data_IF_182256536394
#
_entry.id   IF_182256536394
#
_cell.length_a   1.000
_cell.length_b   1.000
_cell.length_c   1.000
_cell.angle_alpha   90.00
_cell.angle_beta   90.00
_cell.angle_gamma   90.00
#
_symmetry.space_group_name_H-M   'P 1'
#
loop_
_entity.id
_entity.type
_entity.pdbx_description
1 polymer ?
#
# COMPACT_ATOMS: atom_id res chain seq x y z
N UNK A 1 -44.61 -30.63 -43.04
CA UNK A 1 -44.30 -31.97 -43.39
C UNK A 1 -43.50 -31.54 -45.03
N UNK A 2 -42.39 -31.19 -45.50
CA UNK A 2 -40.84 -31.39 -44.56
C UNK A 2 -39.90 -30.59 -44.87
N UNK A 3 -39.14 -29.46 -43.83
CA UNK A 3 -38.20 -28.49 -44.28
C UNK A 3 -38.13 -27.17 -43.27
N UNK A 4 -38.57 -27.80 -41.97
CA UNK A 4 -38.02 -26.54 -41.04
C UNK A 4 -37.75 -27.41 -39.85
N UNK A 5 -36.62 -28.12 -39.89
CA UNK A 5 -36.33 -29.18 -38.56
C UNK A 5 -34.98 -29.35 -39.06
N UNK A 6 -34.04 -28.64 -39.35
CA UNK A 6 -32.52 -28.53 -39.10
C UNK A 6 -31.79 -27.20 -38.32
N UNK A 7 -32.47 -26.67 -37.31
CA UNK A 7 -32.26 -26.13 -36.02
C UNK A 7 -32.14 -26.17 -34.47
N UNK A 8 -31.72 -27.16 -34.44
CA UNK A 8 -31.99 -28.31 -33.02
C UNK A 8 -30.80 -28.84 -32.48
N UNK A 9 -29.93 -29.32 -33.27
CA UNK A 9 -28.77 -30.01 -32.84
C UNK A 9 -27.43 -29.46 -33.34
N UNK A 10 -27.04 -28.06 -32.42
CA UNK A 10 -25.42 -27.63 -32.66
C UNK A 10 -25.53 -26.86 -31.16
N UNK A 11 -25.65 -27.22 -30.45
CA UNK A 11 -25.33 -26.58 -29.01
C UNK A 11 -23.83 -27.37 -28.91
N UNK A 12 -22.49 -26.71 -29.35
CA UNK A 12 -21.25 -26.99 -28.98
C UNK A 12 -21.30 -26.64 -27.35
N UNK A 13 -21.39 -27.93 -26.17
CA UNK A 13 -20.98 -27.53 -25.05
C UNK A 13 -19.63 -27.32 -24.96
N UNK A 14 -20.00 -25.60 -24.30
CA UNK A 14 -18.41 -25.11 -23.59
C UNK A 14 -18.84 -25.11 -22.37
N UNK A 15 -18.90 -26.21 -21.83
CA UNK A 15 -18.51 -26.65 -20.24
C UNK A 15 -17.29 -27.41 -20.25
N UNK A 16 -16.39 -28.20 -21.05
CA UNK A 16 -15.81 -28.92 -21.57
C UNK A 16 -13.79 -28.45 -22.11
N UNK A 17 -13.65 -27.38 -21.79
CA UNK A 17 -12.64 -26.60 -22.06
C UNK A 17 -11.79 -25.56 -21.39
N UNK A 18 -12.14 -25.35 -20.29
CA UNK A 18 -11.80 -24.22 -18.97
C UNK A 18 -10.69 -25.52 -18.05
N UNK A 19 -10.60 -26.57 -18.03
CA UNK A 19 -9.86 -27.10 -17.04
C UNK A 19 -8.49 -28.07 -17.64
N UNK A 20 -8.15 -27.55 -19.17
CA UNK A 20 -6.77 -28.24 -19.25
C UNK A 20 -5.90 -27.05 -20.20
N UNK A 21 -6.34 -25.60 -19.82
CA UNK A 21 -5.55 -24.08 -20.18
C UNK A 21 -4.81 -23.59 -19.13
N UNK A 22 -5.20 -23.84 -17.58
CA UNK A 22 -4.39 -23.57 -16.90
C UNK A 22 -2.88 -24.20 -16.15
N UNK A 23 -2.42 -25.28 -16.93
CA UNK A 23 -2.24 -26.64 -16.21
C UNK A 23 -0.57 -26.30 -17.31
N UNK A 24 0.72 -25.27 -17.40
CA UNK A 24 1.66 -24.89 -18.13
C UNK A 24 2.25 -23.86 -17.81
N UNK A 25 2.31 -23.45 -17.17
CA UNK A 25 3.63 -22.15 -16.37
C UNK A 25 3.99 -22.65 -15.30
N UNK A 26 3.80 -23.56 -14.79
CA UNK A 26 4.84 -23.26 -13.04
C UNK A 26 5.94 -24.72 -13.48
N UNK A 27 6.96 -24.49 -13.52
CA UNK A 27 8.79 -25.34 -12.89
C UNK A 27 9.43 -24.80 -14.51
N UNK A 28 9.89 -24.00 -13.68
CA UNK A 28 11.91 -23.91 -14.01
C UNK A 28 12.16 -23.04 -12.64
N UNK A 29 12.13 -23.23 -11.66
CA UNK A 29 13.38 -22.17 -10.43
C UNK A 29 14.28 -23.70 -10.98
N UNK A 30 15.63 -23.21 -10.97
CA UNK A 30 16.68 -23.36 -10.22
C UNK A 30 18.19 -23.33 -11.50
N UNK A 31 18.73 -22.81 -10.95
CA UNK A 31 20.23 -22.77 -11.59
C UNK A 31 20.87 -22.43 -12.86
N UNK A 32 21.73 -20.95 -13.25
CA UNK A 32 22.64 -20.94 -13.34
C UNK A 32 23.44 -19.51 -12.87
N UNK A 33 24.03 -20.05 -11.93
CA UNK A 33 25.27 -19.02 -11.67
C UNK A 33 26.33 -19.18 -12.97
N UNK A 34 26.46 -18.06 -13.01
CA UNK A 34 27.78 -17.83 -14.11
C UNK A 34 28.19 -16.26 -14.59
N UNK A 35 28.84 -16.01 -14.03
CA UNK A 35 29.94 -14.62 -14.54
C UNK A 35 29.50 -13.88 -15.54
N UNK A 36 29.14 -12.82 -15.60
CA UNK A 36 29.73 -11.69 -16.15
C UNK A 36 30.44 -11.10 -15.36
N UNK A 37 31.61 -11.54 -15.36
CA UNK A 37 32.70 -10.08 -14.84
C UNK A 37 33.01 -9.14 -16.53
N UNK A 38 32.98 -8.18 -15.61
CA UNK A 38 33.76 -6.68 -16.52
C UNK A 38 32.96 -6.18 -17.74
N UNK A 39 32.59 -4.86 -17.28
CA UNK A 39 33.54 -3.72 -16.79
C UNK A 39 33.69 -2.35 -15.38
N UNK A 40 34.07 -3.27 -14.35
CA UNK A 40 34.32 -1.61 -13.59
C UNK A 40 35.52 -0.81 -14.54
N UNK A 41 35.46 0.64 -14.45
CA UNK A 41 36.51 0.68 -14.31
C UNK A 41 37.69 0.08 -13.45
N UNK A 42 39.03 -0.03 -13.43
CA UNK A 42 39.47 -0.77 -12.62
C UNK A 42 40.48 0.51 -12.63
N UNK A 43 40.02 1.23 -10.88
CA UNK A 43 40.96 2.22 -10.12
C UNK A 43 41.65 0.98 -9.07
N UNK A 44 42.79 0.69 -9.41
CA UNK A 44 43.47 0.05 -8.34
C UNK A 44 43.25 0.91 -7.01
N UNK A 45 43.12 0.55 -5.80
CA UNK A 45 43.46 0.93 -4.74
C UNK A 45 43.34 -0.44 -3.67
N UNK A 46 43.96 -0.07 -3.20
CA UNK A 46 44.38 -0.85 -1.53
C UNK A 46 43.12 -0.79 -0.57
N UNK A 47 42.84 -1.43 0.02
CA UNK A 47 41.25 -1.58 1.16
C UNK A 47 41.38 0.14 2.02
N UNK A 48 40.64 1.13 0.96
CA UNK A 48 40.40 2.35 0.59
C UNK A 48 38.89 2.74 1.62
N UNK A 49 39.41 3.44 2.87
CA UNK A 49 38.30 4.07 3.58
C UNK A 49 37.18 4.73 2.75
N UNK A 50 36.25 4.35 3.20
CA UNK A 50 35.13 5.24 2.25
C UNK A 50 35.04 6.51 2.79
N UNK A 51 34.93 7.31 1.97
CA UNK A 51 34.95 8.66 2.03
C UNK A 51 33.31 9.28 2.20
N UNK A 52 33.45 10.61 3.54
CA UNK A 52 32.25 11.94 3.19
C UNK A 52 32.25 11.85 1.70
N UNK A 53 32.60 12.10 0.45
CA UNK A 53 32.13 12.19 -0.46
C UNK A 53 31.52 11.09 -1.42
N UNK A 54 32.08 9.61 -1.02
CA UNK A 54 31.25 8.34 -1.76
C UNK A 54 29.82 8.59 -1.25
N UNK A 55 29.56 9.43 -0.20
CA UNK A 55 28.44 8.60 0.88
C UNK A 55 27.66 10.03 0.16
N UNK A 56 27.77 11.12 -0.03
CA UNK A 56 27.16 12.40 -0.69
C UNK A 56 26.45 12.11 -2.15
N UNK A 57 27.53 11.46 -2.86
CA UNK A 57 27.62 10.60 -4.27
C UNK A 57 26.32 9.78 -4.21
N UNK A 58 26.55 9.09 -3.14
CA UNK A 58 25.32 8.04 -3.27
C UNK A 58 23.90 8.29 -3.08
N UNK A 59 24.01 9.32 -1.70
CA UNK A 59 22.78 10.15 -1.55
C UNK A 59 22.42 11.09 -2.99
N UNK A 60 23.06 11.60 -3.76
CA UNK A 60 22.89 12.39 -5.01
C UNK A 60 22.23 11.68 -5.71
N UNK A 61 22.53 10.49 -6.48
CA UNK A 61 22.45 8.87 -7.50
C UNK A 61 20.57 9.23 -6.33
N UNK A 62 20.51 8.39 -5.02
CA UNK A 62 19.70 7.97 -5.18
C UNK A 62 18.19 9.07 -5.05
N UNK A 63 18.54 10.48 -4.95
CA UNK A 63 17.72 11.74 -4.93
C UNK A 63 17.64 11.83 -6.96
N UNK A 64 18.49 11.56 -7.22
CA UNK A 64 18.32 11.71 -9.19
C UNK A 64 17.15 10.63 -9.32
N UNK A 65 17.73 9.16 -8.60
CA UNK A 65 17.04 8.49 -9.24
C UNK A 65 15.09 8.15 -8.98
N UNK A 66 15.31 8.95 -7.85
CA UNK A 66 13.92 9.49 -7.11
C UNK A 66 13.27 10.44 -8.04
N UNK A 67 14.13 11.36 -8.76
CA UNK A 67 13.15 12.41 -9.92
C UNK A 67 13.29 11.81 -11.77
N UNK A 68 14.24 11.19 -11.97
CA UNK A 68 13.78 10.43 -13.05
C UNK A 68 12.78 9.45 -12.94
N UNK A 69 12.06 9.03 -11.74
CA UNK A 69 10.74 8.26 -11.89
C UNK A 69 9.66 9.20 -11.84
N UNK A 70 9.65 10.34 -11.55
CA UNK A 70 8.39 11.32 -11.96
C UNK A 70 7.74 11.44 -12.60
N UNK A 71 8.10 11.07 -14.25
CA UNK A 71 7.12 10.60 -15.54
C UNK A 71 6.48 9.32 -15.28
N UNK A 72 7.28 8.08 -14.25
CA UNK A 72 6.89 6.73 -14.58
C UNK A 72 5.74 6.98 -13.21
N UNK A 73 5.62 7.93 -12.46
CA UNK A 73 4.62 7.90 -11.47
C UNK A 73 3.71 8.19 -11.87
N UNK A 74 3.36 9.93 -12.39
CA UNK A 74 3.03 10.22 -13.19
C UNK A 74 1.89 9.17 -14.34
N UNK A 75 2.46 8.83 -14.86
CA UNK A 75 2.14 7.91 -15.95
C UNK A 75 1.32 6.96 -15.34
N UNK A 76 1.92 6.08 -14.24
CA UNK A 76 0.98 5.31 -13.63
C UNK A 76 -0.30 5.92 -12.85
N UNK A 77 -0.48 7.14 -12.13
CA UNK A 77 -1.37 7.80 -11.77
C UNK A 77 -2.14 7.91 -13.04
N UNK A 78 -2.07 8.32 -13.88
CA UNK A 78 -3.35 8.15 -14.96
C UNK A 78 -3.31 7.07 -15.40
N UNK A 79 -3.01 6.22 -15.73
CA UNK A 79 -2.71 4.88 -16.38
C UNK A 79 -4.19 4.19 -15.44
N UNK A 80 -3.69 4.36 -14.25
CA UNK A 80 -4.62 3.87 -13.16
C UNK A 80 -6.44 4.87 -13.13
N UNK A 81 -6.14 6.21 -13.39
CA UNK A 81 -7.62 6.56 -13.37
C UNK A 81 -8.06 6.88 -14.79
N UNK A 82 -7.10 6.09 -16.13
CA UNK A 82 -7.70 5.85 -17.22
C UNK A 82 -7.91 4.13 -17.25
N UNK A 83 -7.67 3.15 -16.66
CA UNK A 83 -8.31 1.96 -16.35
C UNK A 83 -9.84 2.30 -15.33
N UNK A 84 -9.90 2.82 -14.71
CA UNK A 84 -11.19 3.35 -14.01
C UNK A 84 -12.61 3.73 -14.30
N UNK A 85 -12.03 4.37 -15.53
CA UNK A 85 -12.95 5.23 -16.81
C UNK A 85 -13.03 4.09 -17.69
N UNK A 86 -12.00 2.91 -17.96
CA UNK A 86 -12.28 2.42 -18.87
C UNK A 86 -13.34 1.23 -18.38
N UNK A 87 -13.53 0.88 -17.81
CA UNK A 87 -14.41 0.08 -16.45
C UNK A 87 -15.42 0.67 -16.26
N UNK A 88 -15.79 1.72 -16.01
CA UNK A 88 -16.38 2.35 -15.72
C UNK A 88 -17.71 2.52 -17.68
N UNK A 89 -17.34 2.50 -18.43
CA UNK A 89 -17.69 2.52 -19.71
C UNK A 89 -18.36 1.20 -20.33
N UNK A 90 -16.64 0.17 -19.74
CA UNK A 90 -17.44 -1.48 -19.85
C UNK A 90 -18.95 -1.93 -19.34
N UNK A 91 -19.23 -1.31 -18.03
CA UNK A 91 -20.18 -1.76 -17.35
C UNK A 91 -21.47 -0.81 -17.65
N UNK A 92 -21.32 0.44 -18.32
CA UNK A 92 -22.60 1.11 -19.58
C UNK A 92 -22.53 0.64 -20.62
N UNK A 93 -21.60 -0.13 -21.20
CA UNK A 93 -22.05 -0.95 -22.44
C UNK A 93 -22.74 -2.05 -22.49
N UNK A 94 -22.49 -2.75 -21.84
CA UNK A 94 -22.49 -4.02 -21.12
C UNK A 94 -24.02 -4.07 -20.84
N UNK A 95 -24.43 -3.13 -19.84
CA UNK A 95 -25.84 -2.73 -19.35
C UNK A 95 -26.82 -2.13 -20.99
N UNK A 96 -26.45 -1.13 -21.85
CA UNK A 96 -27.15 -0.80 -22.95
C UNK A 96 -27.17 -2.16 -23.65
N UNK A 97 -26.49 -2.98 -23.73
CA UNK A 97 -26.25 -4.00 -24.78
C UNK A 97 -27.39 -4.76 -24.33
N UNK A 98 -27.54 -5.24 -22.51
CA UNK A 98 -28.52 -6.10 -22.33
C UNK A 98 -29.68 -5.62 -22.28
N UNK A 99 -30.12 -4.13 -22.71
CA UNK A 99 -30.97 -3.66 -23.39
C UNK A 99 -31.45 -3.70 -24.80
N UNK A 100 -30.76 -3.81 -25.34
CA UNK A 100 -30.92 -3.81 -26.56
C UNK A 100 -30.86 -5.11 -26.94
N UNK A 101 -30.57 -6.28 -26.01
CA UNK A 101 -31.31 -7.27 -25.86
C UNK A 101 -32.59 -7.92 -26.09
N UNK A 102 -32.94 -7.46 -25.33
CA UNK A 102 -34.38 -7.14 -24.99
C UNK A 102 -35.54 -6.48 -26.03
N UNK A 103 -34.78 -5.18 -26.61
CA UNK A 103 -35.66 -4.96 -27.43
C UNK A 103 -35.57 -5.70 -28.58
N UNK A 104 -34.58 -6.00 -29.42
CA UNK A 104 -34.62 -7.16 -30.27
C UNK A 104 -35.29 -8.56 -30.14
N UNK A 105 -35.16 -9.04 -29.39
CA UNK A 105 -36.16 -9.56 -28.79
C UNK A 105 -37.53 -9.50 -29.21
N UNK A 106 -38.08 -8.02 -28.31
CA UNK A 106 -39.66 -7.67 -28.42
C UNK A 106 -39.96 -8.03 -30.20
N UNK A 107 -39.19 -6.89 -30.65
CA UNK A 107 -39.29 -6.98 -32.01
C UNK A 107 -38.78 -7.68 -33.21
N UNK A 108 -38.46 -9.03 -32.83
CA UNK A 108 -38.47 -10.23 -33.68
C UNK A 108 -39.60 -10.74 -33.30
N UNK A 109 -40.52 -10.34 -32.04
CA UNK A 109 -41.45 -11.37 -32.05
C UNK A 109 -42.71 -10.30 -32.58
N UNK A 110 -42.41 -8.84 -32.46
CA UNK A 110 -42.88 -8.03 -34.03
C UNK A 110 -43.49 -8.82 -35.57
N UNK A 111 -41.99 -8.81 -35.63
CA UNK A 111 -41.82 -9.55 -36.90
C UNK A 111 -42.49 -10.72 -37.11
N UNK A 112 -42.51 -11.59 -36.13
CA UNK A 112 -43.12 -12.92 -36.24
C UNK A 112 -44.76 -12.73 -36.27
N UNK A 113 -45.12 -12.08 -35.32
CA UNK A 113 -46.45 -11.43 -35.20
C UNK A 113 -47.24 -10.91 -36.61
N UNK A 114 -46.21 -9.99 -37.50
CA UNK A 114 -46.70 -9.61 -38.93
C UNK A 114 -46.64 -10.57 -39.76
N UNK A 115 -45.71 -11.59 -39.79
CA UNK A 115 -45.37 -12.68 -40.26
C UNK A 115 -46.47 -13.65 -40.79
N UNK A 116 -46.97 -13.98 -39.46
CA UNK A 116 -48.36 -14.83 -39.11
C UNK A 116 -49.39 -14.13 -39.79
N UNK A 117 -49.52 -12.60 -38.93
CA UNK A 117 -50.98 -12.00 -39.79
C UNK A 117 -50.94 -11.54 -41.15
N UNK A 118 -49.94 -11.88 -42.03
CA UNK A 118 -49.88 -11.74 -43.52
C UNK A 118 -50.25 -13.24 -43.28
N UNK A 119 -49.67 -14.05 -43.55
CA UNK A 119 -49.83 -15.64 -43.94
C UNK A 119 -51.18 -15.87 -43.56
N UNK A 120 -52.22 -15.67 -42.42
CA UNK A 120 -53.35 -16.36 -41.97
C UNK A 120 -54.12 -15.48 -42.55
N UNK A 121 -54.03 -14.19 -42.64
CA UNK A 121 -54.50 -13.36 -43.79
C UNK A 121 -54.50 -14.02 -45.17
N UNK A 122 -53.72 -14.74 -45.68
CA UNK A 122 -53.43 -15.55 -46.98
C UNK A 122 -53.22 -14.41 -48.17
N UNK A 123 -52.66 -12.94 -47.82
CA UNK A 123 -53.42 -12.45 -49.04
C UNK A 123 -54.03 -12.04 -49.17
N UNK A 124 -55.10 -12.57 -48.92
CA UNK A 124 -56.50 -12.52 -49.08
C UNK A 124 -57.10 -11.50 -48.65
N UNK A 125 -57.10 -10.96 -47.29
CA UNK A 125 -57.44 -9.54 -47.05
C UNK A 125 -57.16 -8.29 -48.52
N UNK A 126 -56.01 -8.47 -48.95
CA UNK A 126 -56.01 -7.69 -50.31
C UNK A 126 -56.29 -7.94 -51.09
N UNK A 127 -56.21 -9.22 -51.67
CA UNK A 127 -57.21 -9.63 -53.07
C UNK A 127 -58.82 -9.74 -52.65
N UNK A 128 -59.24 -9.95 -51.61
CA UNK A 128 -60.66 -10.22 -51.40
C UNK A 128 -60.85 -8.78 -51.25
N UNK A 129 -60.41 -7.90 -50.69
CA UNK A 129 -60.92 -6.63 -50.57
C UNK A 129 -60.56 -5.53 -52.45
N UNK A 130 -59.49 -6.11 -52.92
CA UNK A 130 -59.80 -5.26 -54.42
C UNK A 130 -60.73 -6.05 -55.09
N UNK A 131 -61.08 -7.61 -54.96
CA UNK A 131 -62.31 -8.16 -55.48
C UNK A 131 -63.55 -7.83 -55.37
N UNK A 132 -63.65 -7.36 -53.93
CA UNK A 132 -64.85 -6.63 -53.40
C UNK A 132 -65.15 -5.34 -53.82
N UNK A 133 -64.35 -4.91 -54.64
CA UNK A 133 -64.75 -3.21 -55.56
C UNK A 133 -66.41 -3.14 -55.43
N UNK A 134 -67.55 -2.01 -55.04
CA UNK A 134 -68.66 -1.84 -55.47
C UNK A 134 -68.89 -0.83 -56.11
N UNK A 135 -68.27 0.17 -56.53
CA UNK A 135 -67.87 1.51 -56.92
C UNK A 135 -66.32 2.48 -57.51
N UNK A 136 -66.01 2.39 -58.52
CA UNK A 136 -64.82 3.02 -59.36
C UNK A 136 -64.30 4.14 -58.23
N UNK A 137 -65.47 4.99 -57.55
CA UNK A 137 -64.93 5.73 -56.56
C UNK A 137 -63.87 4.96 -55.24
N UNK A 138 -63.90 4.01 -55.12
CA UNK A 138 -63.59 3.49 -53.85
C UNK A 138 -62.27 3.23 -54.10
N UNK A 139 -61.51 3.29 -55.36
CA UNK A 139 -59.96 2.62 -55.27
C UNK A 139 -58.79 3.33 -55.37
N UNK A 140 -59.16 5.02 -54.96
CA UNK A 140 -58.15 6.05 -54.52
C UNK A 140 -57.83 6.17 -52.82
N UNK A 141 -58.71 5.39 -52.00
CA UNK A 141 -58.96 5.42 -50.75
C UNK A 141 -58.29 4.05 -50.49
N UNK A 142 -58.66 3.30 -51.50
CA UNK A 142 -57.64 1.79 -51.11
C UNK A 142 -56.54 1.70 -51.71
N UNK A 143 -55.95 2.43 -52.32
CA UNK A 143 -54.30 2.63 -52.72
C UNK A 143 -53.66 2.99 -51.73
N UNK A 144 -54.33 4.42 -51.06
CA UNK A 144 -54.07 4.52 -49.83
C UNK A 144 -53.59 3.80 -48.55
N UNK A 145 -54.57 3.09 -48.39
CA UNK A 145 -55.03 2.06 -47.22
C UNK A 145 -54.07 0.82 -47.44
N UNK A 146 -53.52 0.38 -48.50
CA UNK A 146 -52.39 -0.03 -49.13
C UNK A 146 -50.99 0.28 -48.81
N UNK A 147 -50.67 1.19 -49.33
CA UNK A 147 -49.61 1.73 -48.87
C UNK A 147 -49.12 2.56 -47.61
N UNK A 148 -50.18 2.75 -47.00
CA UNK A 148 -50.11 3.05 -45.45
C UNK A 148 -50.03 1.79 -44.61
N UNK A 149 -50.33 0.44 -45.39
CA UNK A 149 -50.30 -0.84 -44.51
C UNK A 149 -48.64 -0.94 -45.06
N UNK A 150 -48.54 -1.05 -46.05
CA UNK A 150 -46.77 -1.64 -46.37
C UNK A 150 -45.50 -0.92 -45.69
N UNK A 151 -46.38 0.53 -45.93
CA UNK A 151 -45.14 1.83 -45.01
C UNK A 151 -45.29 1.07 -43.03
N UNK A 152 -45.98 1.16 -42.25
CA UNK A 152 -45.94 0.76 -41.35
C UNK A 152 -45.08 -1.23 -41.19
N UNK A 153 -45.42 -1.96 -41.73
CA UNK A 153 -44.99 -3.21 -42.30
C UNK A 153 -43.16 -3.05 -42.41
N UNK A 154 -42.65 -1.72 -43.08
CA UNK A 154 -41.67 -1.71 -43.32
C UNK A 154 -40.96 -1.15 -42.20
N UNK A 155 -41.77 -0.29 -41.72
CA UNK A 155 -41.33 0.78 -40.32
C UNK A 155 -41.06 -0.29 -39.35
N UNK A 156 -41.48 -1.92 -39.05
CA UNK A 156 -41.22 -2.84 -37.94
C UNK A 156 -39.58 -3.61 -38.50
N UNK A 157 -39.75 -3.94 -39.84
CA UNK A 157 -38.45 -4.47 -40.31
C UNK A 157 -36.90 -3.47 -40.15
N UNK A 158 -37.35 -2.81 -40.31
CA UNK A 158 -36.42 -0.91 -40.65
C UNK A 158 -36.05 -1.01 -38.79
N UNK A 159 -36.93 -0.98 -38.36
CA UNK A 159 -36.44 -0.78 -37.21
C UNK A 159 -35.77 -1.71 -36.19
N UNK A 160 -35.87 -3.15 -36.45
CA UNK A 160 -35.18 -4.53 -36.53
C UNK A 160 -33.92 -4.29 -36.46
N UNK A 161 -33.81 -4.06 -37.84
CA UNK A 161 -32.45 -3.75 -38.71
C UNK A 161 -31.80 -2.74 -38.04
N UNK A 162 -32.29 -1.59 -37.66
CA UNK A 162 -31.60 -0.71 -36.59
C UNK A 162 -30.98 -0.90 -35.34
N UNK A 163 -31.71 -1.32 -34.69
CA UNK A 163 -31.66 -1.70 -33.35
C UNK A 163 -30.50 -3.47 -33.03
N UNK A 164 -30.82 -4.22 -34.66
CA UNK A 164 -29.22 -4.98 -34.46
C UNK A 164 -27.80 -4.70 -35.00
N UNK A 165 -27.91 -3.67 -35.65
CA UNK A 165 -26.63 -2.09 -36.04
C UNK A 165 -26.28 -1.77 -35.02
N UNK A 166 -26.98 -1.41 -33.84
CA UNK A 166 -26.74 -0.54 -32.97
C UNK A 166 -26.39 -1.21 -31.96
N UNK A 167 -26.38 -2.18 -31.58
CA UNK A 167 -26.23 -3.56 -30.98
C UNK A 167 -24.76 -4.59 -31.15
N UNK A 168 -24.70 -4.28 -32.47
CA UNK A 168 -23.45 -4.80 -33.28
C UNK A 168 -22.30 -3.58 -33.03
N UNK A 169 -22.63 -2.53 -33.29
CA UNK A 169 -21.82 -1.61 -32.67
C UNK A 169 -21.03 -1.55 -31.38
N UNK A 170 -22.44 -1.69 -30.07
CA UNK A 170 -22.06 -1.37 -29.20
C UNK A 170 -21.10 -2.76 -28.80
N UNK A 171 -21.20 -3.93 -29.16
CA UNK A 171 -20.70 -5.01 -28.87
C UNK A 171 -19.42 -4.70 -29.31
N UNK A 172 -18.65 -4.24 -30.56
CA UNK A 172 -17.51 -3.84 -30.59
C UNK A 172 -16.87 -2.59 -30.20
N UNK A 173 -17.46 -1.91 -29.41
CA UNK A 173 -17.31 -0.43 -28.74
C UNK A 173 -16.35 -1.65 -27.21
N UNK A 174 -17.26 -2.82 -26.71
CA UNK A 174 -17.35 -3.46 -25.72
C UNK A 174 -16.02 -4.24 -25.49
N UNK A 175 -15.61 -4.95 -27.17
CA UNK A 175 -14.70 -5.99 -26.81
C UNK A 175 -13.19 -4.70 -26.83
N UNK A 176 -13.46 -3.51 -27.63
CA UNK A 176 -11.92 -2.45 -27.67
C UNK A 176 -11.99 -2.50 -26.21
N UNK A 177 -12.95 -1.83 -25.79
CA UNK A 177 -12.93 -1.42 -24.43
C UNK A 177 -12.27 -2.52 -23.42
N UNK A 178 -12.37 -3.75 -23.47
CA UNK A 178 -11.78 -5.00 -22.35
C UNK A 178 -10.28 -5.42 -23.02
N UNK A 179 -9.84 -4.54 -24.47
CA UNK A 179 -8.73 -4.78 -24.53
C UNK A 179 -8.14 -3.64 -24.60
N UNK A 180 -8.60 -2.22 -24.43
CA UNK A 180 -7.94 -0.89 -23.82
C UNK A 180 -7.66 -1.75 -22.21
N UNK A 181 -8.47 -2.28 -21.50
CA UNK A 181 -8.03 -2.32 -19.84
C UNK A 181 -7.29 -3.44 -19.58
N UNK A 182 -7.41 -4.59 -20.63
CA UNK A 182 -5.90 -5.27 -20.39
C UNK A 182 -4.62 -4.55 -21.04
N UNK A 183 -4.97 -3.87 -21.88
CA UNK A 183 -3.49 -3.36 -21.91
C UNK A 183 -3.20 -2.34 -20.65
N UNK A 184 -3.64 -1.89 -20.22
CA UNK A 184 -3.53 -0.46 -19.50
C UNK A 184 -3.49 -1.20 -17.85
N UNK A 185 -3.86 -2.27 -17.52
CA UNK A 185 -3.60 -3.23 -16.82
C UNK A 185 -2.19 -3.56 -16.55
N UNK A 186 -1.68 -4.26 -17.95
CA UNK A 186 -0.51 -4.70 -17.94
C UNK A 186 0.54 -3.51 -17.76
N UNK A 187 0.74 -2.30 -18.71
CA UNK A 187 1.18 -0.68 -18.12
C UNK A 187 1.51 -0.29 -17.07
N UNK A 188 0.51 -0.77 -16.17
CA UNK A 188 0.28 -0.79 -15.08
C UNK A 188 1.60 -1.32 -14.21
N UNK A 189 1.19 -2.90 -14.28
CA UNK A 189 2.18 -3.56 -13.92
C UNK A 189 3.92 -3.57 -14.12
N UNK A 190 3.84 -3.15 -15.82
CA UNK A 190 5.27 -2.75 -16.13
C UNK A 190 6.21 -1.15 -14.94
N UNK A 191 5.15 -0.70 -14.95
CA UNK A 191 5.52 0.63 -14.66
C UNK A 191 5.40 0.57 -12.85
N UNK A 192 5.08 -0.19 -12.73
CA UNK A 192 5.36 -0.70 -10.96
C UNK A 192 6.37 -1.47 -10.97
N UNK A 193 6.89 -2.08 -11.90
CA UNK A 193 8.01 -3.17 -12.24
C UNK A 193 9.50 -2.04 -11.86
N UNK A 194 9.23 -1.08 -12.64
CA UNK A 194 10.03 -0.32 -12.99
C UNK A 194 10.60 0.57 -11.87
N UNK A 195 9.41 1.15 -11.51
CA UNK A 195 9.33 2.02 -10.15
C UNK A 195 10.12 1.40 -8.91
N UNK A 196 9.48 0.28 -8.45
CA UNK A 196 10.16 -0.35 -7.63
C UNK A 196 11.47 -1.44 -7.28
N UNK A 197 11.82 -1.88 -8.80
CA UNK A 197 13.39 -1.79 -9.48
C UNK A 197 14.32 -0.75 -9.51
N UNK A 198 13.92 0.37 -9.65
CA UNK A 198 14.67 1.57 -9.74
C UNK A 198 15.47 2.12 -8.23
N UNK A 199 14.30 2.12 -7.59
CA UNK A 199 14.21 2.82 -6.11
C UNK A 199 14.76 1.55 -5.28
N UNK A 200 14.87 0.03 -4.98
CA UNK A 200 15.30 -0.86 -5.06
C UNK A 200 16.64 -1.25 -4.91
N UNK A 201 16.95 -0.45 -5.87
CA UNK A 201 18.78 -0.54 -6.13
C UNK A 201 19.22 0.62 -6.09
N UNK A 202 18.25 1.79 -5.93
CA UNK A 202 19.12 3.35 -5.51
C UNK A 202 19.17 3.21 -3.99
N UNK A 203 18.47 2.32 -3.10
CA UNK A 203 18.02 2.72 -1.87
C UNK A 203 19.54 1.27 -1.35
N UNK A 204 19.76 0.27 -1.90
CA UNK A 204 20.65 -0.64 -1.88
C UNK A 204 21.94 -0.06 -1.43
N UNK A 205 22.52 0.99 -3.14
CA UNK A 205 23.59 1.79 -3.08
C UNK A 205 23.87 2.09 -1.90
N UNK A 206 22.83 3.52 -1.64
CA UNK A 206 23.08 3.90 -1.02
C UNK A 206 23.40 3.43 0.62
N UNK A 207 22.46 2.20 1.06
CA UNK A 207 22.32 1.93 2.38
C UNK A 207 23.93 1.36 2.73
N UNK A 208 24.45 0.71 1.52
CA UNK A 208 25.60 -0.26 1.38
C UNK A 208 26.76 0.87 1.99
N UNK A 209 26.57 1.78 1.08
CA UNK A 209 27.71 3.08 1.57
C UNK A 209 27.72 3.48 2.94
N UNK A 210 26.38 4.04 3.32
CA UNK A 210 25.91 5.02 4.16
C UNK A 210 26.78 4.08 5.12
N UNK A 211 25.93 3.01 5.47
CA UNK A 211 26.08 1.95 7.12
C UNK A 211 27.79 1.43 6.77
N UNK A 212 28.57 1.11 5.97
CA UNK A 212 30.31 1.01 5.55
C UNK A 212 31.12 1.87 6.41
N UNK A 213 30.38 3.07 5.94
CA UNK A 213 31.02 4.97 6.44
C UNK A 213 30.82 4.76 7.78
N UNK A 214 29.53 4.74 8.35
CA UNK A 214 29.16 4.43 9.62
C UNK A 214 29.74 4.07 10.63
N UNK A 215 30.35 2.42 10.29
CA UNK A 215 30.88 1.65 10.91
C UNK A 215 32.27 1.97 10.95
N UNK A 216 32.79 2.31 9.77
CA UNK A 216 33.91 3.12 9.71
C UNK A 216 34.63 4.26 10.79
N UNK A 217 33.57 5.15 10.93
CA UNK A 217 33.83 5.95 11.62
C UNK A 217 33.72 5.70 13.00
N UNK A 218 32.56 5.09 13.47
CA UNK A 218 32.66 4.68 14.88
C UNK A 218 33.83 3.75 15.55
N UNK A 219 34.21 2.93 14.23
CA UNK A 219 35.90 2.40 14.31
C UNK A 219 36.93 2.90 14.96
N UNK A 220 36.87 4.42 13.92
CA UNK A 220 37.72 5.54 14.10
C UNK A 220 37.56 5.93 15.69
N UNK A 221 36.63 6.31 15.87
CA UNK A 221 36.12 7.07 17.39
C UNK A 221 36.69 6.02 18.57
N UNK A 222 36.53 4.84 18.49
CA UNK A 222 36.73 3.93 19.21
C UNK A 222 38.39 3.57 19.72
N UNK A 223 38.84 3.68 18.40
CA UNK A 223 40.25 3.16 18.66
C UNK A 223 41.44 4.55 18.98
N UNK A 224 40.27 6.29 18.75
CA UNK A 224 40.92 7.31 19.27
C UNK A 224 40.78 7.33 20.85
N UNK A 225 39.71 6.67 20.99
CA UNK A 225 38.94 7.29 22.67
C UNK A 225 40.25 5.36 23.31
N UNK A 226 40.43 5.36 23.03
CA UNK A 226 41.29 3.29 23.06
C UNK A 226 42.89 4.46 23.43
N UNK A 227 43.31 5.18 22.08
CA UNK A 227 44.42 5.62 22.42
C UNK A 227 44.54 6.52 23.67
N UNK A 228 43.44 7.26 23.77
CA UNK A 228 43.73 8.69 24.27
C UNK A 228 43.39 7.73 26.21
N UNK A 229 42.59 6.24 26.69
CA UNK A 229 42.69 5.74 27.85
C UNK A 229 44.59 5.38 28.00
N UNK A 230 45.06 4.85 26.97
CA UNK A 230 46.36 4.52 26.99
C UNK A 230 47.33 5.68 27.15
N UNK A 231 47.27 6.75 26.99
CA UNK A 231 47.74 7.83 27.40
C UNK A 231 47.97 8.52 28.54
N UNK A 232 45.96 8.66 28.79
CA UNK A 232 46.25 8.96 30.56
C UNK A 232 46.52 7.79 31.52
N UNK A 233 47.00 6.57 31.11
CA UNK A 233 47.17 5.77 31.44
C UNK A 233 49.02 5.45 32.01
N UNK A 234 49.38 6.25 30.89
CA UNK A 234 50.88 6.47 30.50
C UNK A 234 51.69 7.39 31.16
N UNK A 235 50.41 8.48 30.93
CA UNK A 235 50.87 9.87 32.48
C UNK A 235 50.70 9.82 33.60
N UNK A 236 49.48 8.67 33.55
CA UNK A 236 49.68 8.49 35.39
C UNK A 236 50.84 8.06 35.98
N UNK A 237 51.09 6.52 35.00
CA UNK A 237 52.06 6.22 35.27
C UNK A 237 53.70 6.67 35.61
N UNK A 238 53.95 7.61 34.77
CA UNK A 238 54.71 8.86 34.54
C UNK A 238 54.77 9.49 35.57
N UNK A 239 53.80 10.01 36.12
CA UNK A 239 53.50 11.02 37.18
C UNK A 239 53.72 10.00 38.78
N UNK A 240 53.36 9.05 38.69
CA UNK A 240 54.01 7.83 39.94
C UNK A 240 55.17 7.88 39.95
N UNK A 241 55.94 7.52 38.74
CA UNK A 241 57.15 7.24 38.84
C UNK A 241 58.16 8.68 38.94
N UNK A 242 57.87 9.58 38.66
CA UNK A 242 58.37 11.15 38.69
C UNK A 242 58.28 10.84 40.39
N UNK A 243 56.63 10.95 40.54
CA UNK A 243 56.45 11.27 42.67
C UNK A 243 57.12 10.66 43.18
N UNK A 244 57.36 9.07 42.97
CA UNK A 244 58.38 8.37 43.66
C UNK A 244 59.96 8.12 43.18
N UNK A 245 59.96 8.88 42.33
CA UNK A 245 61.70 9.83 42.69
C UNK A 245 61.84 10.58 42.95
N UNK A 246 60.82 11.90 43.19
CA UNK A 246 60.73 13.18 44.05
C UNK A 246 60.52 12.81 45.85
N UNK A 247 59.89 11.77 45.99
CA UNK A 247 60.08 11.01 47.70
C UNK A 247 61.30 10.58 47.68
N UNK A 248 62.23 9.50 46.78
CA UNK A 248 63.10 9.51 47.18
C UNK A 248 64.51 10.23 47.22
N UNK A 249 64.41 11.49 46.60
CA UNK A 249 64.95 12.17 46.86
C UNK A 249 64.76 13.02 47.80
N UNK A 250 63.42 13.29 48.30
CA UNK A 250 63.29 14.00 49.79
C UNK A 250 62.99 12.93 50.96
N UNK A 251 62.97 11.66 50.83
CA UNK A 251 63.90 10.81 51.94
C UNK A 251 64.83 11.30 52.08
N UNK A 252 65.95 11.30 51.04
CA UNK A 252 67.52 10.99 50.99
C UNK A 252 67.77 12.96 51.73
N UNK A 253 67.01 13.96 51.26
CA UNK A 253 66.96 15.46 52.20
C UNK A 253 66.40 15.30 53.61
N UNK A 254 65.85 14.30 53.90
CA UNK A 254 64.88 14.00 55.40
C UNK A 254 65.79 13.51 56.17
N UNK A 255 66.36 12.63 55.66
CA UNK A 255 68.33 11.90 56.35
C UNK A 255 68.93 13.08 57.17
N UNK A 256 68.80 14.20 56.34
CA UNK A 256 69.46 15.64 56.84
C UNK A 256 68.99 16.47 57.48
N UNK A 257 67.83 16.23 57.76
CA UNK A 257 66.64 17.16 58.44
C UNK A 257 65.59 16.85 59.46
N UNK A 258 65.35 15.96 60.49
CA UNK A 258 64.40 15.47 61.19
C UNK A 258 65.14 15.90 62.86
N UNK A 259 64.07 17.16 63.03
CA UNK A 259 64.23 17.28 64.49
C UNK A 259 62.62 17.98 64.69
N UNK A 260 61.41 17.19 65.11
CA UNK A 260 60.31 17.83 66.05
C UNK A 260 59.57 18.32 64.74
N UNK A 261 58.07 18.18 64.82
CA UNK A 261 56.98 17.53 66.16
C UNK A 261 55.54 17.34 65.29
N UNK A 262 55.10 15.90 65.26
CA UNK A 262 53.38 15.77 65.89
C UNK A 262 52.73 16.70 65.85
N UNK A 263 51.58 15.33 65.47
CA UNK A 263 50.14 16.07 66.13
C UNK A 263 49.19 17.05 65.01
N UNK A 264 47.81 16.63 64.66
CA UNK A 264 46.75 15.76 64.64
C UNK A 264 45.59 16.06 63.55
N UNK A 265 45.29 14.71 62.87
CA UNK A 265 44.11 14.20 63.40
C UNK A 265 42.88 15.29 62.72
N UNK A 266 41.71 15.40 62.07
CA UNK A 266 40.75 14.09 61.40
C UNK A 266 39.94 14.70 60.67
N UNK A 267 39.72 14.40 58.90
CA UNK A 267 38.74 13.63 58.53
C UNK A 267 37.53 14.63 58.10
N UNK A 268 36.93 14.38 56.81
CA UNK A 268 35.66 14.27 56.40
C UNK A 268 34.73 15.55 56.39
N UNK A 269 33.90 15.42 55.40
CA UNK A 269 33.08 15.19 54.03
C UNK A 269 31.74 16.23 53.65
N UNK A 270 31.88 15.91 52.23
CA UNK A 270 30.34 16.36 51.53
C UNK A 270 29.04 17.26 52.44
N UNK A 271 28.38 17.15 51.48
CA UNK A 271 28.12 17.58 50.14
C UNK A 271 26.43 18.22 50.18
N UNK A 272 25.58 19.25 49.22
CA UNK A 272 24.65 19.22 48.59
C UNK A 272 23.43 20.16 49.06
N UNK A 273 23.65 21.20 47.70
CA UNK A 273 22.37 22.06 47.55
C UNK A 273 20.84 21.20 47.29
N UNK A 274 20.29 21.44 47.33
CA UNK A 274 18.30 21.50 46.83
C UNK A 274 17.88 22.76 46.32
N UNK A 275 16.95 22.38 45.08
CA UNK A 275 16.70 23.37 44.44
C UNK A 275 15.35 22.00 43.60
N UNK A 276 14.09 22.75 44.26
CA UNK A 276 12.87 22.74 43.69
C UNK A 276 12.32 23.47 42.35
N UNK A 277 11.42 22.83 41.75
CA UNK A 277 10.25 23.74 40.73
C UNK A 277 10.38 23.44 39.05
N UNK A 278 9.39 23.33 38.35
CA UNK A 278 7.95 22.92 38.48
C UNK A 278 7.92 23.33 36.84
N UNK A 279 6.71 22.02 36.56
CA UNK A 279 5.94 21.90 35.33
C UNK A 279 5.03 22.95 34.72
N UNK A 280 4.84 23.66 33.93
CA UNK A 280 3.39 24.41 33.33
C UNK A 280 3.07 23.58 32.17
N UNK A 281 1.26 24.18 31.85
CA UNK A 281 0.21 22.95 31.12
C UNK A 281 0.47 23.45 29.82
N UNK A 282 -0.21 22.08 29.06
CA UNK A 282 -0.61 22.60 27.08
C UNK A 282 -1.67 22.60 27.20
N UNK A 283 -2.22 23.77 25.96
CA UNK A 283 -3.40 23.95 25.87
C UNK A 283 -4.11 23.34 24.94
N UNK A 284 -5.64 23.08 25.54
CA UNK A 284 -6.10 22.34 24.26
C UNK A 284 -7.03 23.19 22.97
N UNK A 285 -6.26 22.06 22.13
CA UNK A 285 -7.23 22.71 20.81
C UNK A 285 -8.09 21.92 20.34
N UNK A 286 -9.56 21.85 20.60
CA UNK A 286 -10.57 20.75 19.86
C UNK A 286 -10.12 20.64 18.60
N UNK A 287 -10.58 19.55 17.54
CA UNK A 287 -10.92 18.76 16.00
C UNK A 287 -11.40 17.79 16.41
N UNK A 288 -12.14 17.23 15.25
CA UNK A 288 -13.75 17.31 14.85
C UNK A 288 -14.15 15.85 15.39
N UNK A 289 -15.71 15.93 15.69
CA UNK A 289 -16.04 14.13 16.04
C UNK A 289 -15.83 13.31 14.76
N UNK A 290 -15.45 12.72 14.88
CA UNK A 290 -15.72 10.83 14.10
C UNK A 290 -16.50 10.00 15.24
N UNK A 291 -17.43 9.72 14.38
CA UNK A 291 -18.36 8.94 15.79
C UNK A 291 -17.28 8.02 17.04
N UNK A 292 -17.41 7.69 18.00
CA UNK A 292 -16.96 7.16 19.00
C UNK A 292 -16.39 5.39 18.80
N UNK A 293 -15.67 5.44 18.93
CA UNK A 293 -15.24 3.73 18.56
C UNK A 293 -16.00 2.88 19.26
N UNK A 294 -16.47 1.91 18.47
CA UNK A 294 -17.67 0.85 19.05
C UNK A 294 -16.25 0.13 20.10
N UNK A 295 -16.66 -0.32 21.32
CA UNK A 295 -15.99 -1.18 22.51
C UNK A 295 -16.62 -2.40 22.56
N UNK A 296 -15.62 -3.04 22.29
CA UNK A 296 -16.29 -4.88 22.77
C UNK A 296 -14.99 -5.12 23.32
N UNK A 297 -15.31 -6.10 24.46
CA UNK A 297 -14.99 -6.50 25.96
C UNK A 297 -13.53 -5.92 25.87
N UNK A 298 -13.75 -4.60 26.49
CA UNK A 298 -13.06 -3.62 26.72
C UNK A 298 -11.20 -3.30 25.74
N UNK A 299 -11.62 -3.60 24.34
CA UNK A 299 -11.02 -3.22 23.35
C UNK A 299 -12.00 -2.98 22.08
N UNK A 300 -10.88 -1.70 21.96
CA UNK A 300 -11.50 -0.67 20.34
C UNK A 300 -10.84 -1.42 18.70
N UNK A 301 -11.88 -1.27 17.83
CA UNK A 301 -10.95 -0.95 17.13
C UNK A 301 -9.70 -0.16 16.82
N UNK A 302 -8.52 -0.09 16.33
CA UNK A 302 -7.29 0.87 16.05
C UNK A 302 -7.60 1.89 15.32
N UNK A 303 -8.62 1.84 14.28
CA UNK A 303 -8.99 2.73 13.58
C UNK A 303 -10.37 2.91 12.88
N UNK A 304 -11.41 3.37 13.25
CA UNK A 304 -12.60 2.85 13.14
C UNK A 304 -12.95 3.30 11.51
N UNK A 305 -12.12 4.21 11.01
CA UNK A 305 -12.38 4.47 9.14
C UNK A 305 -11.39 3.50 8.63
N UNK A 306 -11.29 2.13 9.06
CA UNK A 306 -10.47 1.36 8.64
C UNK A 306 -11.46 1.08 6.87
N UNK A 307 -10.74 1.05 5.59
CA UNK A 307 -11.05 0.92 4.34
C UNK A 307 -11.25 -0.74 3.60
N UNK A 308 -9.92 -1.16 4.29
CA UNK A 308 -9.42 -3.17 4.55
C UNK A 308 -8.11 -3.17 4.95
N UNK A 309 -8.65 -4.24 5.03
CA UNK A 309 -7.33 -5.13 5.80
C UNK A 309 -7.35 -6.60 5.07
N UNK A 310 -6.27 -7.08 5.53
CA UNK A 310 -6.00 -8.93 4.67
C UNK A 310 -5.28 -9.54 6.02
N UNK A 311 -5.47 -10.43 6.14
CA UNK A 311 -4.61 -11.92 6.59
C UNK A 311 -2.70 -11.62 5.97
N UNK A 312 -2.24 -10.99 6.42
CA UNK A 312 -0.59 -10.82 5.64
C UNK A 312 0.86 -10.58 6.63
N UNK A 313 0.08 -12.05 7.96
CA UNK A 313 0.80 -12.18 8.47
C UNK A 313 2.25 -13.12 8.40
N UNK A 314 3.72 -12.73 8.11
CA UNK A 314 4.43 -13.67 7.49
C UNK A 314 5.10 -13.67 6.35
N UNK A 315 3.82 -12.33 5.67
CA UNK A 315 4.18 -11.81 4.45
C UNK A 315 5.71 -11.25 4.12
N UNK A 316 6.37 -11.40 2.79
CA UNK A 316 7.56 -10.85 2.58
C UNK A 316 7.42 -8.88 2.67
N UNK A 317 8.95 -9.00 3.39
CA UNK A 317 9.02 -7.40 3.53
C UNK A 317 10.33 -7.42 3.43
N UNK A 318 11.15 -5.93 3.06
CA UNK A 318 12.09 -5.48 2.55
C UNK A 318 13.32 -6.27 3.30
N UNK A 319 14.54 -6.72 3.01
CA UNK A 319 15.90 -7.16 3.84
C UNK A 319 15.52 -8.54 4.34
N UNK A 320 14.57 -9.42 3.88
CA UNK A 320 14.15 -10.93 3.96
C UNK A 320 13.49 -10.95 5.18
N UNK A 321 12.48 -9.81 5.66
CA UNK A 321 11.95 -9.53 6.95
C UNK A 321 10.77 -10.40 6.75
N UNK A 322 10.41 -11.35 7.65
CA UNK A 322 8.61 -11.75 7.41
C UNK A 322 7.51 -10.39 8.18
N UNK A 323 6.68 -9.64 7.75
CA UNK A 323 5.91 -8.72 8.46
C UNK A 323 5.07 -9.77 9.84
N UNK A 324 5.62 -8.77 10.62
CA UNK A 324 5.12 -9.29 12.39
C UNK A 324 3.53 -8.29 12.56
N UNK A 325 2.96 -8.08 11.37
CA UNK A 325 1.69 -7.23 12.11
C UNK A 325 0.85 -7.62 11.00
N UNK A 326 -0.40 -6.72 10.82
CA UNK A 326 -1.39 -6.75 10.10
C UNK A 326 -1.48 -4.85 9.63
N UNK A 327 -1.70 -4.39 8.24
CA UNK A 327 -1.68 -3.19 7.54
C UNK A 327 -3.31 -3.04 7.61
N UNK A 328 -3.81 -1.83 8.64
CA UNK A 328 -5.14 -1.66 8.05
C UNK A 328 -4.92 0.10 7.36
N UNK A 329 -5.69 -0.20 6.48
CA UNK A 329 -5.63 0.93 5.13
C UNK A 329 -6.87 1.77 5.78
N UNK A 330 -6.45 2.97 5.59
CA UNK A 330 -7.20 4.18 5.52
C UNK A 330 -7.14 5.50 5.37
N UNK A 331 -8.16 6.24 4.91
CA UNK A 331 -7.66 7.55 4.92
C UNK A 331 -6.52 8.13 5.16
N UNK A 332 -5.34 8.76 4.92
CA UNK A 332 -4.64 9.50 5.81
C UNK A 332 -4.77 10.94 6.59
N UNK A 333 -4.41 11.05 7.85
CA UNK A 333 -4.82 11.36 8.54
C UNK A 333 -6.00 11.28 9.29
N UNK A 334 -6.29 9.30 8.81
CA UNK A 334 -7.48 9.38 9.92
C UNK A 334 -7.32 9.36 11.46
N UNK A 335 -7.90 9.30 12.60
CA UNK A 335 -7.97 9.21 13.48
C UNK A 335 -7.83 7.70 14.03
N UNK A 336 -6.25 7.26 15.13
CA UNK A 336 -5.92 6.16 15.60
C UNK A 336 -6.17 6.05 16.87
N UNK A 337 -7.01 5.31 17.77
CA UNK A 337 -7.02 4.93 18.91
C UNK A 337 -6.39 3.63 19.25
N UNK A 338 -6.23 4.36 20.76
CA UNK A 338 -5.59 3.02 21.88
C UNK A 338 -6.80 1.74 21.70
N UNK A 339 -6.12 0.93 21.45
CA UNK A 339 -6.91 -0.27 21.25
C UNK A 339 -7.53 -1.03 22.64
N UNK A 340 -6.91 -0.79 23.99
CA UNK A 340 -6.83 -1.09 25.21
C UNK A 340 -6.88 -0.07 26.39
N UNK A 341 -7.28 0.00 27.44
CA UNK A 341 -6.79 1.09 28.42
C UNK A 341 -5.50 0.36 29.22
N UNK A 342 -4.62 1.10 29.01
CA UNK A 342 -2.89 1.09 29.91
C UNK A 342 -2.24 2.19 29.31
N UNK A 343 -1.02 2.06 29.09
CA UNK A 343 -0.33 3.07 28.88
C UNK A 343 0.63 3.10 27.59
N UNK A 344 0.94 3.94 27.25
CA UNK A 344 1.91 4.33 26.02
C UNK A 344 3.24 4.07 26.80
N UNK A 345 3.98 2.97 26.52
CA UNK A 345 5.34 2.84 26.72
C UNK A 345 6.49 2.94 26.22
N UNK A 346 6.39 3.57 25.20
CA UNK A 346 7.39 4.46 24.15
C UNK A 346 6.21 5.04 22.43
N UNK A 347 7.29 6.14 22.35
CA UNK A 347 7.39 6.38 21.41
C UNK A 347 8.13 6.94 20.04
N UNK A 348 8.12 6.30 18.57
CA UNK A 348 9.71 6.55 17.87
C UNK A 348 9.47 7.10 16.99
N UNK A 349 10.34 8.03 16.27
CA UNK A 349 9.69 8.26 14.84
C UNK A 349 11.22 7.89 14.28
N UNK A 350 11.77 6.76 13.95
CA UNK A 350 12.83 6.43 13.16
C UNK A 350 12.32 5.86 11.77
N UNK A 351 13.01 5.37 10.92
CA UNK A 351 13.63 4.69 9.77
C UNK A 351 12.44 3.67 9.54
N UNK A 352 11.90 2.32 9.37
CA UNK A 352 11.13 1.15 8.85
C UNK A 352 9.90 1.87 9.74
N UNK A 353 9.78 1.97 11.27
CA UNK A 353 8.48 2.09 11.52
C UNK A 353 7.73 4.04 11.79
N UNK A 354 8.64 4.75 11.03
CA UNK A 354 8.60 6.05 11.31
C UNK A 354 8.10 6.41 12.53
N UNK A 355 6.90 6.94 12.55
CA UNK A 355 5.86 7.59 13.87
C UNK A 355 5.19 6.35 14.03
N UNK A 356 5.63 5.98 15.45
CA UNK A 356 5.12 4.99 15.85
C UNK A 356 4.94 4.50 17.44
N UNK A 357 3.93 4.02 17.77
CA UNK A 357 3.53 3.98 19.48
C UNK A 357 3.39 2.37 19.78
N UNK A 358 4.14 2.19 21.09
CA UNK A 358 4.58 0.68 21.59
C UNK A 358 3.07 1.40 23.27
N UNK A 359 2.39 0.65 22.95
CA UNK A 359 1.08 0.50 24.19
C UNK A 359 1.15 -0.60 24.87
N UNK A 360 1.28 -0.94 26.12
CA UNK A 360 1.14 -1.76 27.31
C UNK A 360 -0.06 -1.73 27.85
N UNK A 361 -1.27 -2.96 27.50
CA UNK A 361 -2.60 -2.93 27.93
C UNK A 361 -2.35 -3.01 29.45
N UNK A 362 -3.75 -3.00 30.74
CA UNK A 362 -3.73 -3.25 31.34
C UNK A 362 -3.95 -5.15 31.76
N UNK A 363 -3.95 -5.88 31.07
CA UNK A 363 -3.94 -7.19 30.17
C UNK A 363 -2.45 -7.64 30.64
N UNK A 364 -1.39 -6.28 30.91
CA UNK A 364 -0.17 -7.11 30.08
C UNK A 364 -0.05 -7.01 28.72
N UNK A 365 -1.06 -7.24 27.65
CA UNK A 365 -0.71 -7.65 26.72
C UNK A 365 -0.14 -5.67 25.82
N UNK A 366 0.88 -5.91 24.49
CA UNK A 366 1.12 -5.46 23.77
C UNK A 366 1.14 -5.16 22.20
N UNK A 367 1.15 -3.66 22.21
CA UNK A 367 0.63 -3.64 20.83
C UNK A 367 1.38 -2.23 20.34
N UNK A 368 1.78 -2.33 19.14
CA UNK A 368 2.47 -1.21 18.48
C UNK A 368 1.77 -1.08 16.65
N UNK A 369 1.85 0.28 17.24
CA UNK A 369 0.85 0.96 16.05
C UNK A 369 2.43 1.80 15.18
N UNK A 370 2.66 1.40 13.83
CA UNK A 370 3.25 2.64 12.85
C UNK A 370 2.96 2.98 11.52
N UNK A 371 3.80 3.75 11.04
CA UNK A 371 3.22 4.62 10.38
C UNK A 371 2.54 5.44 9.97
N UNK A 372 2.81 6.07 11.32
CA UNK A 372 1.33 7.22 11.85
C UNK A 372 2.22 8.74 10.88
N UNK A 373 1.09 9.27 10.99
CA UNK A 373 1.24 10.65 10.18
C UNK A 373 2.25 11.88 11.54
N UNK A 374 1.56 11.10 12.55
CA UNK A 374 2.01 12.26 13.96
C UNK A 374 1.34 11.45 14.90
N UNK A 375 1.49 12.13 16.30
CA UNK A 375 1.00 11.57 17.20
C UNK A 375 -0.14 12.91 17.85
N UNK A 376 -0.76 12.00 18.86
CA UNK A 376 -1.92 12.90 19.22
C UNK A 376 -1.68 13.91 20.37
N UNK A 377 -2.19 15.20 20.51
CA UNK A 377 -1.87 16.17 21.68
C UNK A 377 -1.29 15.12 23.20
N UNK A 378 -0.23 15.55 23.87
CA UNK A 378 -0.17 15.05 25.12
C UNK A 378 0.71 13.36 25.00
N UNK A 379 0.10 13.01 23.64
CA UNK A 379 0.99 11.62 23.65
C UNK A 379 2.23 11.53 23.30
N UNK A 380 2.75 10.42 24.49
CA UNK A 380 3.99 10.46 24.74
C UNK A 380 4.50 9.31 25.58
N UNK A 381 5.95 9.00 25.87
CA UNK A 381 6.26 7.76 26.54
C UNK A 381 6.07 8.13 28.04
N UNK A 382 5.35 6.66 28.41
CA UNK A 382 4.67 6.88 30.01
C UNK A 382 3.14 7.60 30.14
N UNK A 383 2.61 8.08 29.11
CA UNK A 383 0.97 7.86 29.26
C UNK A 383 -0.28 7.53 28.86
N UNK A 384 -0.68 7.38 30.37
CA UNK A 384 -1.63 6.49 30.47
C UNK A 384 -3.23 7.23 29.44
N UNK A 385 -3.66 6.19 28.72
CA UNK A 385 -4.79 5.76 27.99
C UNK A 385 -5.57 4.89 28.34
N UNK A 386 -6.97 5.45 27.66
CA UNK A 386 -8.27 4.78 27.92
C UNK A 386 -8.26 3.80 26.44
N UNK A 387 -9.04 2.85 26.43
CA UNK A 387 -9.97 2.21 25.27
C UNK A 387 -10.60 2.94 24.48
N UNK A 388 -10.40 3.38 23.23
CA UNK A 388 -10.34 4.22 22.32
C UNK A 388 -10.05 5.63 22.02
N UNK A 389 -9.52 5.94 23.33
CA UNK A 389 -8.40 7.43 23.52
C UNK A 389 -8.10 7.39 21.96
N UNK A 390 -7.74 8.96 21.49
CA UNK A 390 -6.94 9.32 20.49
C UNK A 390 -5.94 9.14 20.55
N UNK A 391 -4.82 8.80 19.77
CA UNK A 391 -3.42 8.30 20.03
C UNK A 391 -2.45 9.00 18.91
N UNK A 392 -3.29 8.91 17.93
CA UNK A 392 -2.81 9.53 16.36
C UNK A 392 -3.41 9.71 15.24
N UNK A 393 -2.45 9.53 14.22
CA UNK A 393 -3.10 10.14 12.81
C UNK A 393 -2.74 8.65 11.99
N UNK A 394 -3.59 8.06 11.13
CA UNK A 394 -2.83 7.18 10.08
C UNK A 394 -2.03 8.00 9.15
N UNK A 395 -0.88 7.77 8.48
CA UNK A 395 0.05 8.32 7.54
C UNK A 395 0.69 7.10 6.19
N UNK A 396 1.28 8.16 6.35
CA UNK A 396 2.84 7.02 5.87
C UNK A 396 4.12 7.51 5.67
N UNK A 397 4.64 7.60 7.60
CA UNK A 397 5.84 8.08 7.75
C UNK A 397 6.68 6.41 7.86
N UNK A 398 8.32 6.57 7.58
CA UNK A 398 8.63 5.26 7.64
C UNK A 398 8.93 4.85 6.33
N UNK A 399 9.03 3.61 6.23
CA UNK A 399 9.09 2.95 4.93
C UNK A 399 7.32 2.41 4.33
N UNK A 400 6.54 3.33 4.82
CA UNK A 400 5.00 2.86 4.27
C UNK A 400 5.30 3.71 2.73
N UNK A 401 4.45 3.51 1.80
CA UNK A 401 4.46 3.95 0.61
C UNK A 401 3.66 4.98 0.60
N UNK A 402 4.15 6.59 -0.26
CA UNK A 402 3.02 7.64 0.21
C UNK A 402 1.53 7.72 -0.90
N UNK A 403 1.60 6.39 -1.36
CA UNK A 403 0.08 6.16 -1.82
C UNK A 403 -0.49 5.28 -1.30
N UNK A 404 -0.35 4.72 -0.37
CA UNK A 404 -0.85 3.62 0.21
C UNK A 404 -0.88 3.68 2.22
N UNK A 405 -1.47 5.07 2.84
CA UNK A 405 -1.92 5.13 4.13
C UNK A 405 -2.24 4.12 4.54
N UNK A 406 -1.82 3.56 5.50
CA UNK A 406 -2.13 2.41 6.50
C UNK A 406 -1.48 2.36 7.78
N UNK A 407 -2.02 2.05 9.01
CA UNK A 407 -1.51 1.66 9.76
C UNK A 407 -0.75 0.47 10.43
N UNK A 408 0.38 0.23 10.42
CA UNK A 408 0.93 -0.97 11.04
C UNK A 408 0.83 -1.37 11.97
N UNK A 409 0.03 -2.83 12.53
CA UNK A 409 -0.11 -2.97 13.88
C UNK A 409 0.26 -4.21 13.91
N UNK A 410 0.83 -4.55 15.03
CA UNK A 410 1.33 -5.53 15.86
C UNK A 410 0.11 -5.84 17.20
N UNK A 411 0.84 -7.06 17.68
CA UNK A 411 0.18 -7.63 19.21
C UNK A 411 1.10 -8.94 19.55
N UNK A 412 0.94 -9.00 20.57
CA UNK A 412 1.36 -9.57 21.64
C UNK A 412 0.67 -9.92 23.05
N UNK A 413 0.89 -11.24 23.32
CA UNK A 413 0.30 -11.65 24.64
C UNK A 413 1.16 -11.44 25.54
N UNK A 414 0.96 -10.97 27.19
CA UNK A 414 1.87 -10.23 27.87
C UNK A 414 2.71 -11.70 28.08
N UNK A 415 3.96 -10.91 27.89
CA UNK A 415 5.23 -11.89 28.40
C UNK A 415 5.69 -12.69 26.96
N UNK A 416 4.65 -12.83 26.21
CA UNK A 416 4.85 -13.98 24.66
C UNK A 416 5.04 -12.64 23.53
N UNK A 417 5.79 -13.67 22.44
CA UNK A 417 6.18 -12.91 20.95
C UNK A 417 5.06 -12.28 20.26
N UNK A 418 5.21 -11.77 19.51
CA UNK A 418 4.75 -11.46 18.40
C UNK A 418 3.65 -12.12 17.63
N UNK A 419 2.49 -11.78 17.77
CA UNK A 419 1.56 -13.28 17.43
C UNK A 419 0.42 -12.61 15.62
N UNK A 420 -0.10 -13.63 15.17
CA UNK A 420 -0.98 -13.06 13.66
C UNK A 420 -1.85 -11.79 14.72
N UNK A 421 -2.01 -10.56 14.26
CA UNK A 421 -3.17 -9.58 14.81
C UNK A 421 -4.32 -9.89 14.22
N UNK A 422 -4.31 -10.37 12.88
CA UNK A 422 -5.21 -10.18 12.05
C UNK A 422 -6.86 -10.75 12.52
N UNK A 423 -6.66 -12.34 13.42
CA UNK A 423 -8.17 -12.34 14.10
C UNK A 423 -8.64 -11.41 14.95
N UNK A 424 -7.46 -10.67 15.75
CA UNK A 424 -7.94 -9.90 16.21
C UNK A 424 -8.49 -8.56 15.78
N UNK A 425 -8.10 -8.02 14.80
CA UNK A 425 -8.42 -7.12 14.11
C UNK A 425 -9.71 -7.36 13.45
N UNK A 426 -10.40 -8.16 12.45
CA UNK A 426 -11.50 -9.04 12.02
C UNK A 426 -12.25 -9.10 13.19
N UNK A 427 -12.38 -9.39 14.62
CA UNK A 427 -13.03 -9.19 15.52
C UNK A 427 -13.98 -7.68 15.97
N UNK A 428 -12.48 -6.83 16.11
CA UNK A 428 -13.24 -5.56 16.35
C UNK A 428 -13.09 -4.85 15.54
N UNK A 429 -13.16 -4.67 14.46
CA UNK A 429 -13.22 -3.81 13.00
C UNK A 429 -13.85 -4.21 12.04
N UNK A 430 -14.64 -5.34 12.07
CA UNK A 430 -15.31 -5.97 11.12
C UNK A 430 -14.94 -6.84 10.32
#
# INVERSE_FOLDING_TARGET
MARYRSMLDARPNRQRSARDRGAMRNRLFVALALSVAFAAPALGATADDITRQQVEAAREARTAASSSLETSIKRFEQAVVDETLVRERIVALSKSISLLEVDIATKQVGVEDLVVARYTSGGSSLAARMFSLRTFTDLPVQSLYLEVLNEVDLAVLRGLETVEAQYGEQQLQLDASLSEQVALVAEIGELTEQILATLESADTDYNTIAVAYQKQEEEKRLRALEEQRLREEAEKKAAEEAAARKAADEAAHAAESTTTTTTAATTTTSDQSSITTTVPATTTITQPATPPPVITDGKACPINAATSFSDTWGAPRSGGRSHKGVDISAVRGAPVVAIETGRITRTSNSGLGGFSIYLTGESGDRYYYAHLEGFASGIGGGTAVVAGDLIGYNGTSGNAPPWLPHVHFQYAQSGGDWINPYPLVKALCG
#
